data_IF_753458868637
#
_entry.id   IF_753458868637
#
_cell.length_a   1.000
_cell.length_b   1.000
_cell.length_c   1.000
_cell.angle_alpha   90.00
_cell.angle_beta   90.00
_cell.angle_gamma   90.00
#
_symmetry.space_group_name_H-M   'P 1'
#
loop_
_entity.id
_entity.type
_entity.pdbx_description
1 polymer ?
#
# COMPACT_ATOMS: atom_id res chain seq x y z
N UNK A 1 -0.38 8.63 14.17
CA UNK A 1 -0.54 7.68 12.74
C UNK A 1 0.14 7.68 12.07
N UNK A 2 1.49 7.49 12.08
CA UNK A 2 2.52 6.72 11.30
C UNK A 2 2.20 5.54 10.11
N UNK A 3 2.50 5.37 9.37
CA UNK A 3 2.52 4.38 8.31
C UNK A 3 2.99 2.80 9.13
N UNK A 4 3.93 2.64 9.58
CA UNK A 4 4.20 1.52 11.02
C UNK A 4 2.56 1.45 12.13
N UNK A 5 1.81 3.01 12.79
CA UNK A 5 0.81 2.09 13.26
C UNK A 5 -0.33 1.76 12.28
N UNK A 6 -0.29 2.08 11.02
CA UNK A 6 -1.67 1.66 10.41
C UNK A 6 -1.00 0.28 9.86
N UNK A 7 0.19 -0.26 9.60
CA UNK A 7 1.18 -1.49 9.33
C UNK A 7 0.80 -2.28 10.93
N UNK A 8 0.67 -1.96 11.73
CA UNK A 8 0.45 -2.28 13.29
C UNK A 8 -0.17 -3.09 13.58
N UNK A 9 -1.22 -2.08 13.05
CA UNK A 9 -2.91 -2.62 12.85
C UNK A 9 -3.34 -3.70 12.48
N UNK A 10 -2.60 -3.57 11.01
CA UNK A 10 -3.25 -4.60 9.88
C UNK A 10 -2.86 -5.99 10.43
N UNK A 11 -1.26 -6.28 11.21
CA UNK A 11 -0.74 -7.29 11.43
C UNK A 11 -1.26 -7.63 12.85
N UNK A 12 -1.97 -6.77 13.65
CA UNK A 12 -2.96 -7.49 14.96
C UNK A 12 -4.58 -7.79 14.20
N UNK A 13 -4.59 -7.58 13.24
CA UNK A 13 -6.02 -7.31 13.05
C UNK A 13 -6.37 -9.20 12.74
N UNK A 14 -5.35 -9.84 12.38
CA UNK A 14 -5.31 -11.14 11.59
C UNK A 14 -4.88 -12.40 12.90
N UNK A 15 -4.91 -12.61 13.90
CA UNK A 15 -4.61 -13.28 15.16
C UNK A 15 -5.70 -14.89 15.12
N UNK A 16 -5.52 -15.44 14.18
CA UNK A 16 -5.96 -16.90 13.98
C UNK A 16 -5.12 -17.81 13.09
N UNK A 17 -4.46 -18.90 13.61
CA UNK A 17 -4.01 -20.00 12.94
C UNK A 17 -2.55 -19.71 11.96
N UNK A 18 -1.24 -19.77 12.44
CA UNK A 18 -0.91 -20.60 11.49
C UNK A 18 -0.04 -20.41 10.11
N UNK A 19 -0.43 -19.34 9.58
CA UNK A 19 0.43 -19.12 8.59
C UNK A 19 0.13 -17.58 8.38
N UNK A 20 1.42 -16.88 8.99
CA UNK A 20 2.09 -15.66 9.14
C UNK A 20 2.45 -15.27 7.91
N UNK A 21 0.81 -15.04 6.92
CA UNK A 21 0.47 -14.20 5.40
C UNK A 21 0.21 -12.99 6.54
N UNK A 22 1.79 -11.98 6.07
CA UNK A 22 2.19 -10.53 5.97
C UNK A 22 1.05 -10.54 5.04
N UNK A 23 0.51 -9.57 5.13
CA UNK A 23 -0.56 -9.56 3.74
C UNK A 23 0.14 -8.51 3.21
N UNK A 24 0.78 -8.58 1.92
CA UNK A 24 2.01 -8.54 1.69
C UNK A 24 0.72 -7.42 0.75
N UNK A 25 1.64 -6.16 0.29
CA UNK A 25 1.33 -5.36 0.21
C UNK A 25 0.72 -5.50 -1.85
N UNK A 26 1.26 -6.07 -2.50
CA UNK A 26 0.85 -6.87 -3.41
C UNK A 26 -0.87 -7.36 -3.41
N UNK A 27 -1.04 -8.10 -2.63
CA UNK A 27 -2.25 -8.91 -1.96
C UNK A 27 -3.69 -7.40 -1.40
N UNK A 28 -3.47 -6.83 -0.98
CA UNK A 28 -4.07 -5.15 -0.83
C UNK A 28 -3.75 -4.47 -1.77
N UNK A 29 -2.92 -4.04 -2.27
CA UNK A 29 -3.08 -3.58 -3.89
C UNK A 29 -3.44 -4.40 -5.33
N UNK A 30 -4.28 -5.08 -4.70
CA UNK A 30 -4.43 -5.93 -5.85
C UNK A 30 -5.10 -5.39 -7.26
N UNK A 31 -4.99 -6.40 -8.44
CA UNK A 31 -5.69 -5.71 -9.89
C UNK A 31 -6.88 -4.34 -9.79
N UNK A 32 -7.62 -5.26 -9.09
CA UNK A 32 -9.43 -4.35 -9.20
C UNK A 32 -9.16 -3.03 -8.06
N UNK A 33 -8.30 -3.11 -6.86
CA UNK A 33 -8.16 -2.04 -5.95
C UNK A 33 -7.32 -0.87 -6.83
N UNK A 34 -6.52 -1.31 -7.71
CA UNK A 34 -5.06 -0.30 -8.58
C UNK A 34 -6.07 -0.19 -9.73
N UNK A 35 -6.90 -0.74 -9.78
CA UNK A 35 -7.65 0.13 -11.19
C UNK A 35 -8.77 0.63 -11.21
N UNK A 36 -9.30 0.94 -9.52
CA UNK A 36 -10.04 2.08 -9.29
C UNK A 36 -9.07 3.50 -8.86
N UNK A 37 -8.31 3.10 -8.24
CA UNK A 37 -7.49 4.48 -7.85
C UNK A 37 -6.47 4.67 -8.58
N UNK A 38 -6.45 4.30 -10.02
CA UNK A 38 -5.27 4.49 -10.99
C UNK A 38 -5.69 3.85 -12.12
N UNK A 39 -5.09 3.99 -13.59
CA UNK A 39 -5.43 3.46 -14.48
C UNK A 39 -4.28 2.33 -14.61
N UNK A 40 -3.10 2.02 -13.09
CA UNK A 40 -2.68 0.79 -13.08
C UNK A 40 -2.93 -0.72 -12.77
N UNK A 41 -2.37 -1.44 -13.33
CA UNK A 41 -2.90 -3.30 -13.22
C UNK A 41 -2.45 -3.53 -12.13
N UNK A 42 -1.07 -3.25 -11.22
CA UNK A 42 -0.20 -3.39 -10.29
C UNK A 42 0.51 -2.50 -9.47
N UNK A 43 0.64 -2.46 -8.35
CA UNK A 43 1.53 -2.12 -7.44
C UNK A 43 2.51 -1.85 -7.74
N UNK A 44 3.53 -3.07 -8.86
CA UNK A 44 4.55 -3.13 -9.46
C UNK A 44 4.89 -2.30 -9.84
N UNK A 45 3.74 -1.87 -10.58
CA UNK A 45 3.97 -1.42 -11.99
C UNK A 45 3.46 0.25 -11.65
N UNK A 46 2.84 0.68 -10.71
CA UNK A 46 3.15 1.80 -9.54
C UNK A 46 4.59 2.49 -9.47
N UNK A 47 5.12 1.28 -8.76
CA UNK A 47 6.40 1.26 -7.76
C UNK A 47 7.26 1.77 -9.15
N UNK A 48 7.32 1.02 -10.11
CA UNK A 48 8.27 1.07 -11.39
C UNK A 48 8.22 2.50 -12.05
N UNK A 49 7.16 3.04 -11.97
CA UNK A 49 7.03 4.46 -13.00
C UNK A 49 7.43 5.49 -11.81
N UNK A 50 6.93 5.30 -10.34
CA UNK A 50 7.88 6.36 -9.31
C UNK A 50 9.31 5.80 -9.20
N UNK A 51 9.87 4.90 -10.28
CA UNK A 51 11.20 4.71 -10.18
C UNK A 51 11.85 4.08 -8.72
N UNK A 52 10.73 3.76 -7.84
CA UNK A 52 10.92 3.23 -6.27
C UNK A 52 10.72 1.50 -6.94
N UNK A 53 11.59 0.66 -6.06
CA UNK A 53 12.32 -0.27 -5.96
C UNK A 53 11.24 -0.82 -4.63
N UNK A 54 9.87 -0.64 -4.33
CA UNK A 54 9.48 -1.06 -3.16
C UNK A 54 8.96 -2.41 -2.98
N UNK A 55 9.24 -3.85 -2.96
CA UNK A 55 9.13 -4.98 -2.67
C UNK A 55 8.49 -5.59 -1.60
N UNK A 56 8.93 -4.61 -0.17
CA UNK A 56 8.76 -5.18 0.99
C UNK A 56 7.94 -3.46 1.59
N UNK A 57 7.46 -4.06 2.54
CA UNK A 57 6.84 -2.96 4.00
C UNK A 57 8.26 -2.13 4.12
N UNK A 58 9.20 -2.73 4.51
CA UNK A 58 11.17 -2.07 4.62
C UNK A 58 11.46 -0.88 3.81
N UNK A 59 11.25 -1.52 2.35
CA UNK A 59 11.67 -0.94 1.46
C UNK A 59 10.39 0.52 1.06
N UNK A 60 9.50 0.13 1.83
CA UNK A 60 8.57 1.56 1.61
C UNK A 60 8.78 2.55 2.42
N UNK A 61 8.83 1.87 3.78
CA UNK A 61 9.49 2.62 5.28
C UNK A 61 11.23 3.10 4.70
N UNK A 62 11.96 3.01 4.04
CA UNK A 62 12.93 3.40 3.17
C UNK A 62 13.13 5.01 2.66
N UNK A 63 11.58 4.25 1.99
CA UNK A 63 11.25 5.59 0.64
C UNK A 63 10.79 7.11 1.42
N UNK A 64 11.27 8.29 1.12
CA UNK A 64 10.68 9.54 2.35
C UNK A 64 9.11 9.51 1.78
N UNK A 65 8.34 9.94 2.83
CA UNK A 65 7.38 9.86 2.61
C UNK A 65 6.25 11.18 2.01
N UNK A 66 7.26 11.97 1.49
CA UNK A 66 6.99 13.06 0.27
C UNK A 66 7.46 13.03 -0.68
N UNK A 67 8.02 11.94 -1.28
CA UNK A 67 8.26 11.25 -2.59
C UNK A 67 7.20 10.41 -2.47
N UNK A 68 6.63 9.18 -2.20
CA UNK A 68 5.87 9.00 -1.86
C UNK A 68 4.46 9.33 -2.57
N UNK A 69 3.97 9.90 -1.34
CA UNK A 69 2.79 11.04 -1.52
C UNK A 69 2.49 11.81 -3.31
N UNK A 70 3.66 12.51 -3.17
CA UNK A 70 3.99 13.05 -4.63
C UNK A 70 3.11 11.80 -5.91
N UNK A 71 4.13 10.78 -5.36
CA UNK A 71 3.97 9.92 -6.51
C UNK A 71 2.49 9.43 -6.53
N UNK A 72 1.81 9.31 -5.00
CA UNK A 72 0.21 8.72 -5.33
C UNK A 72 -0.39 9.96 -6.18
N UNK A 73 -0.28 11.15 -5.47
CA UNK A 73 -1.16 12.05 -6.08
C UNK A 73 -1.19 12.68 -7.61
N UNK A 74 0.08 12.17 -8.16
CA UNK A 74 -0.01 12.27 -9.82
C UNK A 74 -0.53 10.78 -10.27
N UNK A 75 -0.45 9.67 -9.64
CA UNK A 75 -0.73 8.56 -9.86
C UNK A 75 -1.89 8.03 -9.84
N UNK A 76 -2.84 8.53 -8.84
CA UNK A 76 -3.81 8.21 -8.09
C UNK A 76 -4.35 9.19 -7.56
N UNK A 77 -6.23 8.81 -7.38
CA UNK A 77 -6.99 10.19 -6.83
C UNK A 77 -6.59 10.62 -5.53
N UNK A 78 -5.67 9.77 -4.72
CA UNK A 78 -5.17 10.09 -3.58
C UNK A 78 -3.83 11.49 -3.09
N UNK A 79 -4.06 12.37 -2.39
CA UNK A 79 -3.42 13.32 -1.88
C UNK A 79 -2.01 12.51 -0.93
N UNK A 80 -2.00 11.45 -0.83
CA UNK A 80 -1.23 10.73 0.12
C UNK A 80 -0.75 9.54 0.23
N UNK A 81 0.29 8.56 0.21
CA UNK A 81 0.34 7.62 0.21
C UNK A 81 -0.59 6.92 1.16
N UNK A 82 -0.57 7.87 2.14
CA UNK A 82 -1.35 6.85 3.92
C UNK A 82 -3.00 7.08 3.42
N UNK A 83 -3.16 8.04 2.49
CA UNK A 83 -4.71 7.57 2.49
C UNK A 83 -5.27 6.64 1.58
N UNK A 84 -4.46 6.30 0.74
CA UNK A 84 -4.36 5.31 -0.86
C UNK A 84 -3.73 3.66 0.25
N UNK A 85 -3.22 3.91 1.21
CA UNK A 85 -3.06 2.31 1.76
C UNK A 85 -4.41 2.43 2.84
N UNK A 86 -4.76 3.44 3.61
CA UNK A 86 -5.64 3.04 4.37
C UNK A 86 -7.13 2.84 3.55
N UNK A 87 -7.62 3.07 2.74
CA UNK A 87 -8.31 2.74 1.91
C UNK A 87 -8.47 1.26 1.22
N UNK A 88 -7.04 0.87 0.73
CA UNK A 88 -7.17 -0.53 0.60
C UNK A 88 -7.13 -1.40 1.38
N UNK A 89 -6.74 -0.76 2.40
CA UNK A 89 -6.75 -1.88 3.92
C UNK A 89 -8.53 -1.92 4.25
N UNK A 90 -9.10 -0.76 4.20
CA UNK A 90 -10.80 -1.06 4.48
C UNK A 90 -11.52 -2.07 3.47
N UNK A 91 -10.83 -1.48 2.23
CA UNK A 91 -11.59 -2.71 0.71
C UNK A 91 -11.26 -4.11 1.54
N UNK A 92 -10.07 -3.95 1.59
CA UNK A 92 -9.58 -5.37 1.49
C UNK A 92 -10.31 -6.29 3.54
N UNK A 93 -10.77 -5.50 4.18
CA UNK A 93 -11.30 -5.83 5.27
C UNK A 93 -12.90 -5.82 5.55
N UNK A 94 -13.94 -5.40 4.58
CA UNK A 94 -15.09 -5.04 4.00
C UNK A 94 -15.24 -6.47 3.64
#
# INVERSE_FOLDING_TARGET
MSFDELLKELQGAKSSEGEQRQVALEELFNEAFMSRCSSLKSFEEFLHKGNFTAKTQEDLNNIPDELMDRHVDRETHFTNWKAMLDQATAEYNG
#
